data_IF_851010588820
#
_entry.id   IF_851010588820
#
_cell.length_a   1.000
_cell.length_b   1.000
_cell.length_c   1.000
_cell.angle_alpha   90.00
_cell.angle_beta   90.00
_cell.angle_gamma   90.00
#
_symmetry.space_group_name_H-M   'P 1'
#
loop_
_entity.id
_entity.type
_entity.pdbx_description
1 polymer ?
#
# COMPACT_ATOMS: atom_id res chain seq x y z
N UNK A 1 19.17 -13.59 24.17
CA UNK A 1 19.67 -12.10 24.22
C UNK A 1 18.74 -11.27 23.91
N UNK A 2 18.14 -10.20 24.93
CA UNK A 2 16.88 -9.71 24.41
C UNK A 2 17.31 -8.49 23.97
N UNK A 3 16.87 -7.96 22.52
CA UNK A 3 17.46 -6.93 21.49
C UNK A 3 17.50 -5.58 22.66
N UNK A 4 18.57 -5.23 23.49
CA UNK A 4 18.25 -4.01 23.92
C UNK A 4 18.61 -3.06 22.88
N UNK A 5 17.42 -2.58 21.77
CA UNK A 5 17.81 -1.39 21.40
C UNK A 5 17.04 -0.22 21.68
N UNK A 6 17.57 0.73 22.10
CA UNK A 6 17.03 1.89 22.62
C UNK A 6 15.34 2.20 22.41
N UNK A 7 14.20 1.70 22.20
CA UNK A 7 13.25 2.22 22.05
C UNK A 7 12.09 2.98 22.90
N UNK A 8 12.27 4.05 22.89
CA UNK A 8 11.92 4.94 23.66
C UNK A 8 10.85 5.02 24.82
N UNK A 9 11.07 4.36 25.57
CA UNK A 9 10.40 3.61 26.85
C UNK A 9 8.57 4.76 27.26
N UNK A 10 9.01 5.78 26.68
CA UNK A 10 7.99 6.74 27.09
C UNK A 10 6.73 6.83 25.44
N UNK A 11 5.57 6.35 26.48
CA UNK A 11 4.20 6.76 24.84
C UNK A 11 4.58 8.06 24.24
N UNK A 12 4.15 8.14 23.10
CA UNK A 12 4.31 9.06 22.17
C UNK A 12 3.77 10.38 22.78
N UNK A 13 4.45 11.18 23.47
CA UNK A 13 4.12 12.50 23.52
C UNK A 13 3.90 13.31 22.27
N UNK A 14 2.93 13.84 21.72
CA UNK A 14 2.65 15.07 20.73
C UNK A 14 3.87 16.51 20.97
N UNK A 15 4.71 16.10 21.61
CA UNK A 15 6.05 17.14 21.74
C UNK A 15 6.37 17.75 20.63
N UNK A 16 5.92 19.11 20.35
CA UNK A 16 6.43 20.01 18.76
C UNK A 16 8.33 19.28 18.07
N UNK A 17 8.92 19.06 19.12
CA UNK A 17 9.99 18.31 18.56
C UNK A 17 10.41 17.16 18.41
N UNK A 18 9.57 16.05 18.45
CA UNK A 18 9.69 14.85 17.82
C UNK A 18 10.04 14.50 16.54
N UNK A 19 10.84 13.87 15.65
CA UNK A 19 10.84 13.23 14.77
C UNK A 19 9.52 12.49 14.23
N UNK A 20 9.13 12.86 12.73
CA UNK A 20 7.83 12.03 12.39
C UNK A 20 8.41 10.62 11.93
N UNK A 21 7.75 9.80 12.25
CA UNK A 21 7.80 8.35 12.32
C UNK A 21 8.23 8.24 10.65
N UNK A 22 7.99 8.91 9.36
CA UNK A 22 8.73 8.67 7.84
C UNK A 22 10.05 9.17 8.06
N UNK A 23 10.44 10.22 8.75
CA UNK A 23 11.64 10.27 9.11
C UNK A 23 12.89 9.28 9.65
N UNK A 24 12.19 9.08 10.93
CA UNK A 24 12.61 7.94 11.41
C UNK A 24 12.98 6.60 10.49
N UNK A 25 12.12 6.04 10.07
CA UNK A 25 12.02 4.82 9.09
C UNK A 25 13.06 5.46 8.01
N UNK A 26 13.41 6.18 7.55
CA UNK A 26 14.24 6.66 6.48
C UNK A 26 15.37 7.01 6.88
N UNK A 27 15.74 7.11 8.24
CA UNK A 27 17.14 7.87 9.07
C UNK A 27 17.58 6.32 9.54
N UNK A 28 16.93 5.80 10.26
CA UNK A 28 17.50 3.95 10.37
C UNK A 28 18.03 3.21 10.00
N UNK A 29 19.05 3.03 10.23
CA UNK A 29 19.84 1.93 9.79
C UNK A 29 19.40 0.64 10.69
N UNK A 30 18.22 -0.32 10.37
CA UNK A 30 18.63 -1.31 11.40
C UNK A 30 19.50 -2.20 11.37
N UNK A 31 19.91 -2.26 12.60
CA UNK A 31 20.76 -2.92 13.44
C UNK A 31 21.31 -4.39 12.41
N UNK A 32 22.40 -4.71 11.86
CA UNK A 32 22.89 -5.78 11.17
C UNK A 32 22.49 -7.22 12.12
N UNK A 33 21.28 -7.65 11.50
CA UNK A 33 20.76 -9.27 12.02
C UNK A 33 19.39 -9.13 12.07
N UNK A 34 18.74 -8.12 12.11
CA UNK A 34 17.41 -7.84 12.09
C UNK A 34 16.65 -8.35 10.75
N UNK A 35 16.48 -10.31 11.11
CA UNK A 35 16.15 -10.45 9.86
C UNK A 35 14.88 -10.45 9.32
N UNK A 36 15.16 -9.91 8.06
CA UNK A 36 13.27 -9.41 7.19
C UNK A 36 12.52 -11.03 7.58
N UNK A 37 11.57 -10.47 7.93
CA UNK A 37 10.30 -11.64 7.95
C UNK A 37 10.04 -12.48 6.81
N UNK A 38 11.18 -13.85 6.81
CA UNK A 38 11.55 -15.05 5.80
C UNK A 38 10.51 -15.42 5.10
N UNK A 39 9.19 -14.92 5.84
CA UNK A 39 7.52 -15.72 4.99
C UNK A 39 6.79 -14.55 4.00
N UNK A 40 7.55 -13.81 4.29
CA UNK A 40 6.33 -12.17 3.84
C UNK A 40 7.06 -12.29 2.19
N UNK A 41 8.40 -12.10 1.73
CA UNK A 41 8.45 -12.09 0.43
C UNK A 41 8.46 -10.57 0.18
N UNK A 42 9.47 -9.76 -0.79
CA UNK A 42 9.26 -8.64 -1.22
C UNK A 42 8.08 -8.42 -2.18
N UNK A 43 6.95 -6.92 -1.51
CA UNK A 43 6.15 -6.64 -2.18
C UNK A 43 6.19 -5.43 -3.38
N UNK A 44 5.96 -6.06 -4.90
CA UNK A 44 6.39 -4.97 -5.90
C UNK A 44 5.05 -3.99 -6.40
N UNK A 45 3.96 -4.66 -5.75
CA UNK A 45 2.69 -3.27 -6.19
C UNK A 45 1.99 -4.49 -7.01
N UNK A 46 2.24 -5.84 -7.54
CA UNK A 46 1.75 -6.14 -8.63
C UNK A 46 0.38 -7.66 -7.87
N UNK A 47 1.52 -7.94 -7.23
CA UNK A 47 0.77 -9.31 -5.98
C UNK A 47 -0.68 -8.32 -5.36
N UNK A 48 -1.20 -9.62 -4.62
CA UNK A 48 -2.75 -9.57 -3.85
C UNK A 48 -2.16 -8.76 -2.74
N UNK A 49 -3.06 -7.58 -2.91
CA UNK A 49 -2.20 -6.33 -1.84
C UNK A 49 -3.02 -7.18 -0.16
N UNK A 50 -4.27 -7.61 -0.18
CA UNK A 50 -4.71 -8.35 1.32
C UNK A 50 -3.99 -9.63 1.64
N UNK A 51 -3.67 -9.75 1.03
CA UNK A 51 -2.50 -11.13 0.64
C UNK A 51 -1.09 -11.32 1.60
N UNK A 52 -0.55 -9.91 1.12
CA UNK A 52 0.67 -9.65 1.70
C UNK A 52 0.48 -8.81 3.01
N UNK A 53 -0.60 -8.15 3.03
CA UNK A 53 -0.71 -7.38 4.60
C UNK A 53 -1.07 -8.38 5.27
N UNK A 54 -1.81 -9.34 4.86
CA UNK A 54 -2.25 -10.65 6.26
C UNK A 54 -0.59 -11.11 6.69
N UNK A 55 -0.12 -11.70 5.66
CA UNK A 55 0.98 -12.09 5.72
C UNK A 55 2.16 -11.65 6.60
N UNK A 56 2.27 -10.29 6.42
CA UNK A 56 2.99 -9.72 7.27
C UNK A 56 2.22 -9.07 8.68
N UNK A 57 0.74 -9.23 8.65
CA UNK A 57 0.58 -8.53 10.00
C UNK A 57 0.39 -10.20 10.81
N UNK A 58 0.56 -11.37 9.96
CA UNK A 58 0.78 -12.91 10.73
C UNK A 58 2.24 -13.02 11.62
N UNK A 59 3.42 -12.32 10.50
CA UNK A 59 4.80 -11.97 11.34
C UNK A 59 5.05 -11.19 12.52
N UNK A 60 4.65 -10.27 12.68
CA UNK A 60 4.59 -9.01 13.42
C UNK A 60 3.59 -10.05 14.87
N UNK A 61 2.90 -10.66 14.69
CA UNK A 61 2.04 -11.33 15.54
C UNK A 61 3.20 -12.39 15.96
N UNK A 62 3.72 -12.94 15.49
CA UNK A 62 4.35 -14.39 15.78
C UNK A 62 5.53 -13.73 16.61
N UNK A 63 6.52 -12.88 16.02
CA UNK A 63 7.60 -12.55 16.87
C UNK A 63 7.38 -11.35 17.71
N UNK A 64 6.31 -11.03 17.90
CA UNK A 64 6.26 -9.59 18.94
C UNK A 64 6.63 -8.84 19.03
N UNK A 65 6.72 -8.22 17.13
CA UNK A 65 7.29 -7.18 17.14
C UNK A 65 6.93 -6.27 17.20
N UNK A 66 7.84 -4.52 17.64
CA UNK A 66 6.99 -3.48 18.23
C UNK A 66 6.69 -2.79 16.91
N UNK A 67 5.79 -1.67 17.06
CA UNK A 67 5.15 -0.85 16.27
C UNK A 67 6.72 0.21 15.15
N UNK A 68 7.38 0.43 15.76
CA UNK A 68 8.44 1.04 15.16
C UNK A 68 8.93 -0.02 14.03
N UNK A 69 9.52 -1.05 14.59
CA UNK A 69 10.06 -2.24 14.05
C UNK A 69 9.49 -2.74 12.84
N UNK A 70 8.03 -2.48 13.07
CA UNK A 70 6.93 -3.12 12.10
C UNK A 70 7.17 -2.55 10.95
N UNK A 71 6.77 -0.83 11.22
CA UNK A 71 6.42 -0.13 10.36
C UNK A 71 7.58 0.02 9.02
N UNK A 72 9.27 0.18 9.76
CA UNK A 72 10.48 -0.13 9.44
C UNK A 72 10.31 -1.13 8.38
N UNK A 73 10.44 -2.22 8.92
CA UNK A 73 9.86 -3.69 7.91
C UNK A 73 9.20 -3.46 6.89
N UNK A 74 8.01 -3.36 7.03
CA UNK A 74 6.92 -2.86 6.03
C UNK A 74 7.70 -2.23 5.25
N UNK A 75 8.41 -1.26 4.96
CA UNK A 75 8.66 -0.56 3.90
C UNK A 75 10.51 -1.64 3.59
N UNK A 76 10.44 -1.69 4.27
CA UNK A 76 12.12 -2.23 4.02
C UNK A 76 11.82 -3.09 2.59
N UNK A 77 10.75 -4.18 3.04
CA UNK A 77 9.88 -4.96 2.10
C UNK A 77 9.59 -4.81 0.74
N UNK A 78 9.14 -3.63 0.53
CA UNK A 78 8.73 -2.90 -0.55
C UNK A 78 9.60 -2.92 -1.85
N UNK A 79 9.03 -2.92 -3.31
CA UNK A 79 9.99 -2.90 -4.36
C UNK A 79 9.14 -2.14 -5.47
N UNK A 80 9.85 -1.98 -6.23
CA UNK A 80 9.72 -1.20 -7.47
C UNK A 80 8.24 -0.27 -7.17
N UNK A 81 7.05 -0.19 -7.69
CA UNK A 81 6.21 0.80 -7.61
C UNK A 81 5.35 1.05 -6.28
N UNK A 82 5.96 -0.19 -5.37
CA UNK A 82 5.04 -0.14 -3.51
C UNK A 82 6.46 0.57 -3.07
N UNK A 83 8.02 0.44 -3.97
CA UNK A 83 9.28 1.58 -3.01
C UNK A 83 8.72 2.96 -3.63
N UNK A 84 8.37 3.18 -4.58
CA UNK A 84 8.38 4.83 -5.43
C UNK A 84 7.36 5.01 -4.67
N UNK A 85 5.99 4.76 -4.18
CA UNK A 85 4.80 5.23 -3.61
C UNK A 85 5.59 5.61 -2.28
N UNK A 86 6.16 5.00 -1.55
CA UNK A 86 6.69 4.87 -0.12
C UNK A 86 7.72 6.54 -0.39
N UNK A 87 8.02 6.99 -1.08
CA UNK A 87 9.43 7.59 -1.39
C UNK A 87 9.10 9.37 -2.18
N UNK A 88 7.18 9.31 -2.30
CA UNK A 88 6.43 9.98 -2.68
C UNK A 88 5.78 10.73 -1.35
N UNK A 89 5.45 10.03 -0.45
CA UNK A 89 5.36 10.34 0.71
C UNK A 89 5.72 11.50 1.08
N UNK A 90 4.85 12.43 1.87
CA UNK A 90 5.44 14.01 2.52
C UNK A 90 5.90 13.63 3.83
N UNK A 91 7.24 14.25 3.92
CA UNK A 91 7.61 13.66 5.05
C UNK A 91 7.24 13.87 6.75
N UNK A 92 5.91 14.43 6.69
CA UNK A 92 4.99 14.58 8.09
C UNK A 92 3.74 13.97 8.28
N UNK A 93 3.88 13.04 7.41
CA UNK A 93 2.17 12.44 7.53
C UNK A 93 1.78 10.76 7.52
N UNK A 94 2.87 9.83 7.66
CA UNK A 94 2.74 8.93 8.41
C UNK A 94 2.88 8.44 10.19
N UNK A 95 1.87 8.62 10.98
CA UNK A 95 1.85 8.62 12.09
C UNK A 95 1.83 7.33 13.19
N UNK A 96 1.27 5.96 12.25
CA UNK A 96 1.13 4.69 12.54
C UNK A 96 1.20 3.59 11.75
N UNK A 97 1.69 2.59 12.02
CA UNK A 97 1.24 1.37 11.04
C UNK A 97 -0.20 1.30 10.62
N UNK A 98 -1.06 1.97 11.17
CA UNK A 98 -2.42 1.57 10.77
C UNK A 98 -2.99 2.61 9.98
N UNK A 99 -2.02 3.83 9.90
CA UNK A 99 -2.07 4.94 9.09
C UNK A 99 -1.59 4.38 7.49
N UNK A 100 -0.03 3.83 8.03
CA UNK A 100 0.45 3.53 6.63
C UNK A 100 -0.27 2.60 5.64
N UNK A 101 -0.81 1.83 6.79
CA UNK A 101 -1.67 0.54 5.88
C UNK A 101 -2.69 0.97 5.55
N UNK A 102 -3.45 2.34 5.57
CA UNK A 102 -4.47 2.08 5.04
C UNK A 102 -4.21 3.09 4.06
N UNK A 103 -3.15 3.85 3.56
CA UNK A 103 -2.65 4.92 2.84
C UNK A 103 -2.19 3.84 1.67
N UNK A 104 -1.25 3.07 2.10
CA UNK A 104 -0.79 2.01 1.14
C UNK A 104 -2.38 1.32 0.31
N UNK A 105 -3.06 0.60 0.86
CA UNK A 105 -4.11 0.46 0.64
C UNK A 105 -5.22 1.37 -0.65
N UNK A 106 -5.42 2.46 -0.08
CA UNK A 106 -5.70 3.52 -0.20
C UNK A 106 -5.54 3.54 -2.26
N UNK A 107 -4.03 4.07 -1.95
CA UNK A 107 -3.07 4.08 -3.18
C UNK A 107 -3.27 2.44 -4.34
N UNK A 108 -2.83 1.68 -3.86
CA UNK A 108 -3.02 0.57 -4.86
C UNK A 108 -4.59 0.35 -5.35
N UNK A 109 -5.41 0.60 -4.41
CA UNK A 109 -7.03 0.58 -4.89
C UNK A 109 -7.24 1.62 -5.50
N UNK A 110 -6.57 2.67 -5.92
CA UNK A 110 -6.91 4.28 -6.70
C UNK A 110 -6.14 3.74 -8.09
N UNK A 111 -5.25 2.62 -7.57
CA UNK A 111 -3.82 2.99 -9.07
C UNK A 111 -4.77 1.63 -10.28
N UNK A 112 -5.03 0.53 -9.10
CA UNK A 112 -6.19 -0.77 -10.49
C UNK A 112 -7.84 0.15 -10.77
N UNK A 113 -7.55 0.94 -9.81
CA UNK A 113 -9.07 2.02 -10.78
C UNK A 113 -8.71 2.75 -11.90
N UNK A 114 -7.64 3.55 -11.56
CA UNK A 114 -6.79 4.10 -13.19
C UNK A 114 -6.67 3.41 -14.06
N UNK A 115 -5.71 2.37 -13.94
CA UNK A 115 -5.53 1.50 -15.06
C UNK A 115 -6.47 0.79 -15.46
N UNK A 116 -7.88 0.36 -14.92
CA UNK A 116 -9.09 -0.18 -15.60
C UNK A 116 -9.56 0.74 -16.17
N UNK A 117 -9.49 1.44 -15.85
CA UNK A 117 -10.20 2.80 -16.40
C UNK A 117 -9.79 2.89 -17.78
N UNK A 118 -7.85 3.49 -17.79
CA UNK A 118 -7.20 3.49 -18.86
C UNK A 118 -7.83 2.78 -19.96
N UNK A 119 -7.33 1.35 -19.53
CA UNK A 119 -8.00 0.23 -20.56
C UNK A 119 -8.77 0.30 -21.33
N UNK A 120 -10.70 0.82 -20.35
CA UNK A 120 -11.76 1.28 -21.19
C UNK A 120 -11.63 1.98 -22.24
N UNK A 121 -10.85 3.12 -21.57
CA UNK A 121 -11.01 3.82 -22.56
C UNK A 121 -10.28 3.76 -23.98
N UNK A 122 -9.26 3.34 -23.91
CA UNK A 122 -8.52 2.34 -25.02
C UNK A 122 -10.15 1.35 -26.24
N UNK A 123 -10.69 0.96 -25.34
CA UNK A 123 -12.05 0.05 -25.69
C UNK A 123 -12.84 0.95 -26.42
N UNK A 124 -12.95 2.37 -25.86
CA UNK A 124 -14.45 3.00 -26.59
C UNK A 124 -13.95 3.95 -27.55
N UNK A 125 -13.14 3.85 -28.56
CA UNK A 125 -13.29 4.01 -30.15
C UNK A 125 -14.22 3.23 -30.85
N UNK A 126 -14.61 4.11 -31.84
CA UNK A 126 -15.34 3.02 -32.71
C UNK A 126 -14.07 2.24 -33.43
N UNK A 127 -14.94 0.88 -33.55
CA UNK A 127 -13.77 0.02 -34.06
C UNK A 127 -14.41 0.23 -35.75
N UNK A 128 -13.24 0.02 -36.85
CA UNK A 128 -13.14 -0.25 -38.47
C UNK A 128 -14.28 -0.96 -38.75
N UNK A 129 -15.61 -0.49 -39.06
CA UNK A 129 -16.58 -1.40 -39.70
C UNK A 129 -17.75 -1.32 -38.16
N UNK A 130 -17.33 -0.69 -37.07
CA UNK A 130 -18.77 -0.45 -36.42
C UNK A 130 -19.56 0.56 -36.88
N UNK A 131 -21.27 0.12 -36.20
CA UNK A 131 -22.04 0.76 -36.46
C UNK A 131 -22.18 1.69 -35.43
N UNK A 132 -22.33 2.72 -35.42
CA UNK A 132 -22.32 3.97 -34.18
C UNK A 132 -23.64 2.89 -32.95
N UNK A 133 -24.54 2.30 -33.11
CA UNK A 133 -25.59 1.93 -32.57
C UNK A 133 -24.60 0.58 -31.71
N UNK A 134 -24.37 -0.16 -32.46
CA UNK A 134 -23.24 -1.26 -31.91
C UNK A 134 -21.85 -0.43 -31.03
N UNK A 135 -21.76 0.42 -31.32
CA UNK A 135 -20.84 1.32 -30.47
C UNK A 135 -21.27 1.77 -28.82
N UNK A 136 -22.30 2.51 -29.03
CA UNK A 136 -23.03 2.78 -27.64
C UNK A 136 -23.88 1.69 -26.48
N UNK A 137 -24.20 0.50 -27.64
CA UNK A 137 -24.68 -0.84 -26.33
C UNK A 137 -23.16 -1.05 -25.78
N UNK A 138 -22.12 -0.96 -26.60
CA UNK A 138 -20.54 -1.63 -26.33
C UNK A 138 -20.30 -0.36 -24.52
N UNK A 139 -20.72 0.51 -25.33
CA UNK A 139 -20.23 1.72 -24.56
C UNK A 139 -20.95 1.97 -23.18
N UNK A 140 -22.33 1.70 -22.99
CA UNK A 140 -23.72 1.48 -22.20
C UNK A 140 -23.02 0.64 -21.31
N UNK A 141 -23.00 -0.73 -21.75
CA UNK A 141 -22.48 -1.84 -20.81
C UNK A 141 -21.14 -2.03 -20.02
N UNK A 142 -20.04 -1.61 -20.96
CA UNK A 142 -18.65 -0.92 -20.45
C UNK A 142 -18.48 0.10 -19.33
N UNK A 143 -19.32 0.82 -19.42
CA UNK A 143 -19.58 1.76 -18.30
C UNK A 143 -20.64 1.26 -17.10
N UNK A 144 -21.54 0.62 -17.69
CA UNK A 144 -22.03 -0.25 -16.23
C UNK A 144 -20.86 -1.22 -15.63
N UNK A 145 -20.58 -1.85 -16.10
CA UNK A 145 -19.29 -3.05 -15.42
C UNK A 145 -18.52 -2.24 -14.50
N UNK A 146 -17.80 -0.66 -15.31
CA UNK A 146 -17.35 -0.03 -14.52
C UNK A 146 -17.70 0.59 -13.37
N UNK A 147 -19.10 0.54 -13.45
CA UNK A 147 -19.70 1.13 -11.90
C UNK A 147 -19.99 0.69 -11.05
N UNK A 148 -20.46 -0.65 -11.71
CA UNK A 148 -20.31 -2.01 -10.79
C UNK A 148 -19.08 -2.45 -9.84
N UNK A 149 -17.90 -2.46 -11.01
CA UNK A 149 -16.58 -2.88 -9.91
C UNK A 149 -16.25 -1.10 -8.94
N UNK A 150 -16.88 -0.44 -8.96
CA UNK A 150 -16.71 0.73 -8.21
C UNK A 150 -17.33 0.85 -6.91
N UNK A 151 -18.78 -0.16 -6.79
CA UNK A 151 -19.83 -0.08 -6.23
C UNK A 151 -19.37 -1.21 -5.14
N UNK A 152 -18.50 -2.09 -5.32
CA UNK A 152 -18.22 -3.53 -4.35
C UNK A 152 -17.38 -3.48 -3.91
N UNK A 153 -16.83 -1.94 -3.73
CA UNK A 153 -15.87 -1.26 -2.69
C UNK A 153 -16.12 -0.55 -1.77
N UNK A 154 -17.63 -0.32 -1.44
CA UNK A 154 -18.10 0.60 -0.62
C UNK A 154 -19.13 0.07 0.72
N UNK A 155 -18.74 -1.41 0.30
CA UNK A 155 -19.23 -2.05 1.81
C UNK A 155 -18.24 -3.19 2.19
N UNK A 156 -17.53 -2.40 2.78
CA UNK A 156 -16.93 -3.59 4.12
C UNK A 156 -16.37 -2.20 5.10
#
# INVERSE_FOLDING_TARGET
>A
MMYSTGCPKGGYKNDEGSPSLVRWIKEFQLPHGLRTPSHVGYYDGKGDLDDFIHAFEGTIKMEKQVMLVSCHMFVYILNDAARAWWNSLPKRVVLNYEDLKKRFRTYFSQRKKQTKSHLAVNGFKIRKGESVRAFITRYTDEIAQISKLNKNQRIA
#
